data_IF_565526039686
#
_entry.id   IF_565526039686
#
_cell.length_a   1.000
_cell.length_b   1.000
_cell.length_c   1.000
_cell.angle_alpha   90.00
_cell.angle_beta   90.00
_cell.angle_gamma   90.00
#
_symmetry.space_group_name_H-M   'P 1'
#
loop_
_entity.id
_entity.type
_entity.pdbx_description
1 polymer ?
#
# COMPACT_ATOMS: atom_id res chain seq x y z
N UNK A 1 -19.10 -59.28 45.67
CA UNK A 1 -17.91 -58.71 44.76
C UNK A 1 -17.56 -57.47 44.96
N UNK A 2 -15.76 -57.98 45.20
CA UNK A 2 -14.95 -58.22 44.52
C UNK A 2 -14.20 -56.19 45.14
N UNK A 3 -12.90 -56.71 45.86
CA UNK A 3 -11.70 -55.84 46.00
C UNK A 3 -11.99 -54.40 45.94
N UNK A 4 -11.29 -53.87 46.96
CA UNK A 4 -9.43 -54.25 47.47
C UNK A 4 -8.81 -53.13 47.77
N UNK A 5 -8.25 -53.10 49.22
CA UNK A 5 -7.31 -52.61 49.63
C UNK A 5 -6.28 -51.42 48.69
N UNK A 6 -5.97 -50.19 49.49
CA UNK A 6 -4.53 -49.67 49.48
C UNK A 6 -4.72 -48.91 50.58
N UNK A 7 -3.54 -49.46 51.68
CA UNK A 7 -2.91 -48.28 52.92
C UNK A 7 -1.89 -47.56 51.99
N UNK A 8 -1.40 -46.33 52.18
CA UNK A 8 0.07 -45.44 52.04
C UNK A 8 -0.18 -44.51 52.99
N UNK A 9 0.68 -44.80 54.20
CA UNK A 9 1.30 -44.02 55.12
C UNK A 9 2.92 -43.46 54.66
N UNK A 10 2.84 -42.06 54.48
CA UNK A 10 4.60 -41.48 54.66
C UNK A 10 5.46 -41.97 53.84
N UNK A 11 5.81 -41.19 53.03
CA UNK A 11 7.26 -40.61 53.04
C UNK A 11 7.77 -39.92 51.70
N UNK A 12 8.28 -38.64 51.90
CA UNK A 12 9.28 -37.81 51.10
C UNK A 12 9.11 -36.44 51.00
N UNK A 13 9.34 -35.45 51.94
CA UNK A 13 11.52 -35.15 51.80
C UNK A 13 11.44 -34.91 50.14
N UNK A 14 11.69 -33.86 49.25
CA UNK A 14 12.33 -33.08 48.84
C UNK A 14 11.81 -32.17 47.69
N UNK A 15 11.34 -30.82 47.75
CA UNK A 15 11.52 -29.84 47.34
C UNK A 15 12.03 -28.89 48.40
N UNK A 16 13.25 -28.73 48.72
CA UNK A 16 14.03 -27.21 48.97
C UNK A 16 14.63 -27.12 47.04
N UNK A 17 14.72 -25.87 46.88
CA UNK A 17 15.49 -25.85 45.68
C UNK A 17 14.68 -25.72 44.61
N UNK A 18 13.45 -24.96 44.52
CA UNK A 18 13.14 -24.04 43.40
C UNK A 18 13.24 -22.60 43.51
N UNK A 19 14.58 -22.15 43.28
CA UNK A 19 15.07 -20.92 42.83
C UNK A 19 14.05 -20.26 42.52
N UNK A 20 13.29 -19.18 42.98
CA UNK A 20 12.93 -18.55 42.10
C UNK A 20 13.82 -18.01 40.94
N UNK A 21 13.55 -18.00 40.01
CA UNK A 21 13.85 -17.83 38.58
C UNK A 21 13.79 -16.17 38.80
N UNK A 22 14.83 -15.46 38.74
CA UNK A 22 14.63 -14.33 38.73
C UNK A 22 14.25 -13.99 37.42
N UNK A 23 12.89 -13.34 37.30
CA UNK A 23 12.72 -13.06 35.96
C UNK A 23 13.44 -11.66 35.37
N UNK A 24 14.27 -12.46 34.31
CA UNK A 24 15.05 -11.19 33.96
C UNK A 24 14.22 -10.85 32.83
N UNK A 25 13.55 -9.11 32.96
CA UNK A 25 12.54 -8.73 32.40
C UNK A 25 13.79 -8.49 31.16
N UNK A 26 13.73 -8.58 30.19
CA UNK A 26 13.96 -8.41 28.39
C UNK A 26 12.82 -7.61 27.78
N UNK A 27 13.20 -6.13 27.84
CA UNK A 27 12.73 -5.60 26.70
C UNK A 27 12.87 -5.70 26.14
N UNK A 28 12.49 -6.44 24.54
CA UNK A 28 12.62 -6.07 22.92
C UNK A 28 11.96 -5.24 22.03
N UNK A 29 12.68 -4.53 21.39
CA UNK A 29 12.17 -3.57 19.99
C UNK A 29 11.42 -4.41 19.32
N UNK A 30 10.26 -3.98 19.24
CA UNK A 30 9.16 -4.50 18.36
C UNK A 30 8.01 -3.12 18.52
N UNK A 31 7.94 -2.49 17.12
CA UNK A 31 7.26 -1.71 16.80
C UNK A 31 5.84 -2.34 16.84
N UNK A 32 5.15 -2.39 18.14
CA UNK A 32 3.85 -2.69 18.33
C UNK A 32 2.74 -1.76 17.81
N UNK A 33 2.18 -1.60 16.40
CA UNK A 33 0.96 -0.63 15.95
C UNK A 33 1.39 -0.65 14.50
N UNK A 34 3.17 -0.77 14.21
CA UNK A 34 3.02 -1.50 12.77
C UNK A 34 3.83 -2.10 12.48
N UNK A 35 4.13 -2.34 11.91
CA UNK A 35 5.22 -3.64 11.71
C UNK A 35 6.19 -2.82 10.96
N UNK A 36 6.64 -1.82 11.04
CA UNK A 36 7.90 -0.84 10.20
C UNK A 36 9.32 -1.73 10.39
N UNK A 37 9.50 -2.55 9.03
CA UNK A 37 10.56 -1.87 8.36
C UNK A 37 12.32 -1.33 9.26
N UNK A 38 12.89 -1.59 9.48
CA UNK A 38 14.10 -1.56 9.99
C UNK A 38 14.31 -2.36 10.38
N UNK A 39 15.97 -2.77 9.03
CA UNK A 39 16.81 -3.93 8.75
C UNK A 39 17.67 -3.05 9.74
N UNK A 40 17.61 -3.96 11.48
CA UNK A 40 18.83 -4.14 12.07
C UNK A 40 18.01 -4.78 13.04
N UNK A 41 17.71 -6.13 13.05
CA UNK A 41 16.32 -6.83 14.34
C UNK A 41 17.33 -7.50 15.41
N UNK A 42 18.13 -7.26 15.66
CA UNK A 42 18.86 -7.93 17.28
C UNK A 42 18.14 -6.83 18.20
N UNK A 43 17.62 -7.54 18.88
CA UNK A 43 16.52 -6.85 20.45
C UNK A 43 17.72 -6.52 20.92
N UNK A 44 17.98 -5.60 21.78
CA UNK A 44 18.33 -5.26 23.15
C UNK A 44 17.79 -5.34 24.02
N UNK A 45 18.05 -5.84 25.12
CA UNK A 45 17.25 -5.55 26.46
C UNK A 45 17.88 -4.46 27.21
N UNK A 46 17.36 -3.80 27.34
CA UNK A 46 17.17 -2.53 27.86
C UNK A 46 16.74 -2.64 29.56
N UNK A 47 17.47 -3.31 30.34
CA UNK A 47 18.17 -3.12 31.49
C UNK A 47 18.64 -1.72 31.72
N UNK A 48 18.80 -0.76 32.79
CA UNK A 48 19.83 -0.11 32.82
C UNK A 48 21.24 -0.50 33.11
N UNK A 49 21.88 -1.23 32.40
CA UNK A 49 23.21 -1.88 31.96
C UNK A 49 23.30 -3.80 31.60
N UNK A 50 22.82 -3.06 30.08
CA UNK A 50 22.86 -5.00 29.80
C UNK A 50 24.17 -5.62 29.67
N UNK A 51 24.40 -6.97 30.05
CA UNK A 51 25.21 -7.63 29.75
C UNK A 51 24.75 -7.82 28.17
N UNK A 52 25.70 -8.55 27.35
CA UNK A 52 26.05 -9.04 26.10
C UNK A 52 24.71 -10.52 26.13
N UNK A 53 24.18 -11.09 27.22
CA UNK A 53 23.88 -11.99 27.34
C UNK A 53 22.56 -12.17 27.22
N UNK A 54 21.55 -10.78 27.07
CA UNK A 54 20.40 -11.04 27.48
C UNK A 54 19.66 -10.57 25.85
N UNK A 55 19.71 -10.78 24.61
CA UNK A 55 19.28 -10.37 23.66
C UNK A 55 18.61 -11.96 22.64
N UNK A 56 17.11 -11.68 22.65
CA UNK A 56 16.68 -12.61 21.90
C UNK A 56 16.46 -12.38 20.83
N UNK A 57 16.67 -13.48 19.50
CA UNK A 57 16.91 -12.87 18.19
C UNK A 57 15.38 -13.05 17.74
N UNK A 58 14.44 -12.47 16.91
CA UNK A 58 13.12 -13.12 16.50
C UNK A 58 13.10 -14.27 15.10
N UNK A 59 14.09 -14.12 14.92
CA UNK A 59 14.38 -15.75 14.04
C UNK A 59 14.59 -16.69 14.96
N UNK A 60 14.25 -16.79 16.21
CA UNK A 60 14.48 -17.86 17.30
C UNK A 60 13.00 -17.39 18.31
N UNK A 61 12.07 -17.08 17.72
CA UNK A 61 10.95 -17.04 18.64
C UNK A 61 9.66 -17.59 17.55
N UNK A 62 9.15 -18.38 18.13
CA UNK A 62 8.09 -19.13 17.49
C UNK A 62 6.54 -18.14 17.47
N UNK A 63 5.79 -18.03 16.94
CA UNK A 63 4.44 -17.70 16.97
C UNK A 63 3.64 -19.07 18.00
N UNK A 64 3.18 -18.86 18.72
CA UNK A 64 2.43 -20.09 19.54
C UNK A 64 1.10 -19.83 18.85
N UNK A 65 0.22 -18.20 18.91
CA UNK A 65 -0.81 -18.04 18.39
C UNK A 65 -1.55 -18.35 17.07
N UNK A 66 -2.67 -19.79 17.58
CA UNK A 66 -3.13 -19.95 16.22
C UNK A 66 -4.27 -19.03 15.54
N UNK A 67 -3.87 -17.88 14.84
CA UNK A 67 -4.94 -17.23 14.27
C UNK A 67 -5.04 -17.69 12.41
N UNK A 68 -6.33 -18.42 12.44
CA UNK A 68 -6.42 -18.95 10.33
C UNK A 68 -6.24 -17.75 9.62
N UNK A 69 -5.94 -17.95 8.85
CA UNK A 69 -6.29 -17.02 7.67
C UNK A 69 -6.01 -17.58 6.50
N UNK A 70 -7.12 -17.67 5.50
CA UNK A 70 -7.36 -18.54 4.95
C UNK A 70 -7.95 -18.22 3.87
N UNK A 71 -7.80 -18.54 2.28
CA UNK A 71 -8.43 -18.10 1.51
C UNK A 71 -10.18 -18.44 1.11
N UNK A 72 -10.93 -17.58 0.94
CA UNK A 72 -12.45 -17.96 0.83
C UNK A 72 -12.98 -17.53 -0.67
N UNK A 73 -13.53 -17.75 -0.98
CA UNK A 73 -14.77 -17.37 -2.07
C UNK A 73 -16.00 -16.21 -1.23
N UNK A 74 -16.20 -15.27 -2.24
CA UNK A 74 -17.36 -14.41 -2.15
C UNK A 74 -17.99 -14.17 -3.46
N UNK A 75 -19.11 -14.05 -3.33
CA UNK A 75 -20.07 -13.91 -4.84
C UNK A 75 -20.76 -12.59 -4.42
N UNK A 76 -20.25 -10.93 -4.33
CA UNK A 76 -20.54 -10.08 -4.08
C UNK A 76 -20.60 -8.85 -5.42
N UNK A 77 -21.91 -9.04 -5.96
CA UNK A 77 -21.81 -7.85 -7.65
C UNK A 77 -21.30 -6.45 -7.25
N UNK A 78 -19.99 -5.83 -8.18
CA UNK A 78 -19.31 -4.90 -7.97
C UNK A 78 -20.16 -4.02 -9.18
N UNK A 79 -20.49 -3.03 -9.07
CA UNK A 79 -20.87 -1.99 -10.05
C UNK A 79 -19.72 -1.47 -10.60
N UNK A 80 -18.83 -1.58 -11.73
CA UNK A 80 -17.57 -1.10 -12.06
C UNK A 80 -18.10 -0.05 -13.13
N UNK A 81 -19.73 0.48 -13.40
CA UNK A 81 -19.87 1.28 -14.26
C UNK A 81 -20.82 0.59 -15.45
N UNK A 82 -21.58 1.47 -15.85
CA UNK A 82 -22.26 0.93 -16.79
C UNK A 82 -21.49 0.48 -18.36
N UNK A 83 -20.46 1.16 -18.52
CA UNK A 83 -19.80 1.15 -19.93
C UNK A 83 -19.13 -0.25 -19.50
N UNK A 84 -18.56 -0.15 -18.12
CA UNK A 84 -17.22 -1.78 -17.92
C UNK A 84 -18.36 -2.69 -17.99
N UNK A 85 -19.09 -2.93 -17.13
CA UNK A 85 -20.00 -4.03 -17.01
C UNK A 85 -20.66 -4.43 -18.53
N UNK A 86 -20.83 -3.60 -19.33
CA UNK A 86 -20.88 -3.66 -20.79
C UNK A 86 -20.06 -5.61 -21.25
N UNK A 87 -19.15 -4.83 -20.75
CA UNK A 87 -17.81 -5.79 -21.14
C UNK A 87 -17.73 -7.12 -20.63
N UNK A 88 -18.13 -7.42 -19.03
CA UNK A 88 -18.47 -8.91 -18.59
C UNK A 88 -18.53 -8.24 -16.87
N UNK A 89 -19.07 -8.84 -16.16
CA UNK A 89 -19.94 -8.70 -14.91
C UNK A 89 -18.68 -8.89 -14.10
N UNK A 90 -18.37 -7.11 -13.78
CA UNK A 90 -17.74 -7.68 -12.43
C UNK A 90 -18.10 -7.97 -11.11
N UNK A 91 -17.25 -8.56 -10.43
CA UNK A 91 -17.29 -8.76 -8.68
C UNK A 91 -16.21 -9.19 -7.60
N UNK A 92 -16.74 -8.82 -6.46
CA UNK A 92 -16.05 -9.37 -5.21
C UNK A 92 -16.14 -11.64 -5.70
N UNK A 93 -15.18 -11.97 -6.01
CA UNK A 93 -14.71 -13.20 -6.48
C UNK A 93 -14.03 -14.12 -5.11
N UNK A 94 -13.22 -13.28 -4.86
CA UNK A 94 -12.02 -13.69 -4.01
C UNK A 94 -12.11 -12.73 -2.24
N UNK A 95 -11.64 -14.14 -1.40
CA UNK A 95 -11.78 -13.05 -0.09
C UNK A 95 -10.83 -13.25 0.60
N UNK A 96 -10.44 -12.94 1.97
CA UNK A 96 -10.18 -13.66 2.80
C UNK A 96 -10.75 -13.98 4.53
N UNK A 97 -10.84 -15.52 5.12
CA UNK A 97 -11.37 -15.30 6.06
C UNK A 97 -10.37 -15.27 7.33
N UNK A 98 -10.50 -14.64 8.30
CA UNK A 98 -9.27 -14.21 8.82
C UNK A 98 -10.24 -14.46 10.24
N UNK A 99 -9.43 -14.68 11.19
CA UNK A 99 -10.35 -15.40 12.77
C UNK A 99 -12.09 -15.60 12.45
N UNK A 100 -12.07 -16.14 11.55
CA UNK A 100 -13.85 -16.57 11.52
C UNK A 100 -14.27 -15.56 10.27
N UNK A 101 -14.34 -14.54 9.88
CA UNK A 101 -14.41 -13.49 9.69
C UNK A 101 -14.27 -13.06 8.22
N UNK A 102 -14.96 -12.98 7.12
CA UNK A 102 -15.02 -13.19 6.22
C UNK A 102 -14.36 -11.07 5.59
N UNK A 103 -13.65 -11.13 4.84
CA UNK A 103 -13.22 -10.07 3.77
C UNK A 103 -12.75 -10.21 2.62
N UNK A 104 -13.35 -9.04 1.78
CA UNK A 104 -13.50 -9.38 0.41
C UNK A 104 -12.34 -8.62 -0.11
N UNK A 105 -11.55 -9.03 -1.18
CA UNK A 105 -10.37 -8.73 -1.60
C UNK A 105 -10.78 -7.30 -2.82
N UNK A 106 -9.62 -7.44 -3.87
CA UNK A 106 -10.32 -6.31 -5.21
C UNK A 106 -11.36 -7.03 -6.13
N UNK A 107 -12.19 -6.32 -6.48
CA UNK A 107 -13.36 -6.47 -7.69
C UNK A 107 -11.96 -6.87 -8.97
N UNK A 108 -12.88 -8.01 -9.35
CA UNK A 108 -12.38 -8.67 -10.91
C UNK A 108 -13.35 -8.80 -11.58
N UNK A 109 -13.17 -8.79 -13.29
CA UNK A 109 -14.00 -9.48 -13.88
C UNK A 109 -13.74 -11.36 -13.99
N UNK A 110 -15.07 -11.63 -13.52
CA UNK A 110 -15.53 -12.62 -13.43
C UNK A 110 -14.82 -13.88 -14.52
N UNK A 111 -14.96 -13.02 -16.06
CA UNK A 111 -14.40 -13.80 -16.93
C UNK A 111 -13.40 -12.37 -18.31
N UNK A 112 -11.86 -12.65 -17.76
CA UNK A 112 -10.93 -11.94 -18.02
C UNK A 112 -10.89 -12.24 -19.08
N UNK A 113 -10.99 -13.16 -19.83
CA UNK A 113 -10.59 -13.18 -21.51
C UNK A 113 -11.62 -12.81 -21.95
N UNK A 114 -12.71 -13.24 -21.62
CA UNK A 114 -14.12 -11.96 -22.36
C UNK A 114 -14.16 -10.98 -22.50
N UNK A 115 -13.56 -10.48 -21.10
CA UNK A 115 -13.61 -8.76 -21.16
C UNK A 115 -12.52 -8.00 -21.93
N UNK A 116 -11.48 -8.74 -22.27
CA UNK A 116 -10.32 -8.29 -23.23
C UNK A 116 -10.95 -8.42 -24.68
N UNK A 117 -11.85 -9.42 -24.55
CA UNK A 117 -12.68 -10.01 -26.38
C UNK A 117 -13.80 -9.28 -26.18
N UNK A 118 -14.24 -8.47 -25.22
CA UNK A 118 -15.58 -7.15 -26.18
C UNK A 118 -14.73 -6.01 -25.88
N UNK A 119 -14.35 -5.77 -24.86
CA UNK A 119 -13.02 -4.47 -24.85
C UNK A 119 -12.79 -4.19 -26.31
N UNK A 120 -11.97 -5.04 -27.20
CA UNK A 120 -11.18 -5.20 -28.76
C UNK A 120 -12.63 -4.88 -29.93
N UNK A 121 -13.64 -5.32 -29.29
CA UNK A 121 -14.95 -4.62 -29.79
C UNK A 121 -15.72 -3.35 -29.88
N UNK A 122 -15.45 -2.52 -28.42
CA UNK A 122 -16.64 -1.87 -28.17
C UNK A 122 -15.67 -0.37 -27.89
N UNK A 123 -14.37 -0.69 -27.90
CA UNK A 123 -13.30 0.14 -27.83
C UNK A 123 -12.22 0.32 -29.59
N UNK A 124 -12.83 0.09 -30.93
CA UNK A 124 -12.11 -0.99 -31.73
C UNK A 124 -10.93 0.61 -32.36
N UNK A 125 -11.48 1.29 -32.25
CA UNK A 125 -10.72 2.78 -32.74
C UNK A 125 -9.41 3.42 -32.04
N UNK A 126 -9.90 3.33 -30.49
CA UNK A 126 -8.73 3.32 -29.43
C UNK A 126 -7.84 2.40 -29.60
N UNK A 127 -8.07 1.03 -29.16
CA UNK A 127 -7.53 -0.21 -29.68
C UNK A 127 -6.70 -0.17 -30.54
N UNK A 128 -6.90 0.17 -32.20
CA UNK A 128 -6.49 0.60 -32.81
C UNK A 128 -5.50 1.69 -33.16
N UNK A 129 -5.75 2.74 -32.29
CA UNK A 129 -5.20 4.18 -32.15
C UNK A 129 -3.48 3.62 -31.27
N UNK A 130 -3.80 3.31 -30.44
CA UNK A 130 -2.68 2.33 -29.46
C UNK A 130 -1.55 1.42 -30.11
N UNK A 131 -2.38 0.83 -30.44
CA UNK A 131 -1.66 -0.65 -31.42
C UNK A 131 -0.37 0.47 -32.63
N UNK A 132 -0.94 1.59 -33.09
CA UNK A 132 -0.38 2.07 -34.40
C UNK A 132 0.09 3.17 -34.24
N UNK A 133 0.41 3.71 -32.94
CA UNK A 133 1.22 4.70 -32.60
C UNK A 133 2.03 4.88 -31.75
N UNK A 134 1.85 3.79 -30.41
CA UNK A 134 2.42 3.32 -29.54
C UNK A 134 3.24 1.83 -30.02
N UNK A 135 2.47 1.43 -31.19
CA UNK A 135 3.50 -0.13 -31.84
C UNK A 135 2.95 -1.05 -30.53
N UNK A 136 2.10 -1.19 -29.51
CA UNK A 136 1.22 -2.49 -28.92
C UNK A 136 1.23 -3.71 -29.94
N UNK A 137 1.33 -4.45 -29.07
CA UNK A 137 0.79 -5.76 -29.49
C UNK A 137 -0.51 -6.31 -29.14
N UNK A 138 -1.28 -7.22 -29.49
CA UNK A 138 -2.54 -7.83 -28.34
C UNK A 138 -2.96 -7.79 -27.30
N UNK A 139 -3.48 -6.86 -26.39
CA UNK A 139 -3.78 -6.79 -24.76
C UNK A 139 -4.10 -8.38 -24.38
N UNK A 140 -2.95 -8.49 -23.19
CA UNK A 140 -2.65 -10.03 -22.64
C UNK A 140 -2.52 -9.24 -20.69
N UNK A 141 -2.00 -10.28 -20.08
CA UNK A 141 -1.72 -10.39 -18.99
C UNK A 141 -0.03 -10.05 -18.83
N UNK A 142 0.69 -10.21 -20.33
CA UNK A 142 1.71 -9.68 -20.09
C UNK A 142 2.25 -8.10 -20.66
N UNK A 143 1.20 -7.91 -20.71
CA UNK A 143 1.25 -5.91 -21.59
C UNK A 143 0.37 -5.17 -21.25
N UNK A 144 -1.07 -5.53 -20.29
CA UNK A 144 -1.74 -4.25 -20.37
C UNK A 144 -1.37 -3.35 -19.55
N UNK A 145 -0.14 -3.33 -18.62
CA UNK A 145 0.92 -2.71 -18.15
C UNK A 145 1.39 -1.36 -18.97
N UNK A 146 1.84 -1.79 -20.14
CA UNK A 146 2.24 -1.05 -21.01
C UNK A 146 1.07 -0.17 -21.85
N UNK A 147 -0.05 -0.91 -22.05
CA UNK A 147 -1.28 -0.30 -22.19
C UNK A 147 -2.01 1.17 -21.62
N UNK A 148 -1.86 0.59 -20.01
CA UNK A 148 -1.77 1.80 -19.55
C UNK A 148 -1.16 3.24 -19.33
N UNK A 149 0.05 3.08 -19.81
CA UNK A 149 0.98 4.09 -19.81
C UNK A 149 0.79 4.89 -21.55
N UNK A 150 0.11 4.26 -22.31
CA UNK A 150 0.19 4.78 -23.43
C UNK A 150 -1.49 5.29 -23.83
N UNK A 151 -2.50 4.50 -22.82
CA UNK A 151 -3.08 5.29 -22.49
C UNK A 151 -3.45 6.58 -22.21
N UNK A 152 -2.87 6.61 -21.12
CA UNK A 152 -2.60 7.96 -20.32
C UNK A 152 -1.90 9.01 -21.00
N UNK A 153 -0.77 8.24 -22.32
CA UNK A 153 0.16 9.79 -22.92
C UNK A 153 -1.35 10.43 -24.46
N UNK A 154 -1.94 8.88 -24.73
CA UNK A 154 -2.85 9.57 -25.72
C UNK A 154 -3.88 10.07 -25.22
N UNK A 155 -4.31 10.38 -24.19
CA UNK A 155 -5.44 11.49 -23.71
C UNK A 155 -5.16 12.46 -23.11
N UNK A 156 -3.65 12.94 -22.81
CA UNK A 156 -3.37 13.93 -23.04
C UNK A 156 -2.85 14.94 -24.59
N UNK A 157 -2.78 14.10 -25.41
CA UNK A 157 -2.36 14.49 -26.86
C UNK A 157 -3.84 15.45 -27.13
N UNK A 158 -3.15 16.30 -28.19
CA UNK A 158 -4.23 17.49 -28.99
C UNK A 158 -4.89 16.85 -30.02
N UNK A 159 -4.35 15.87 -30.70
CA UNK A 159 -5.52 15.41 -31.64
C UNK A 159 -6.42 14.35 -30.87
N UNK A 160 -6.20 13.71 -29.61
CA UNK A 160 -7.50 13.46 -28.83
C UNK A 160 -8.65 13.40 -27.95
N UNK A 161 -8.21 14.99 -27.53
CA UNK A 161 -8.79 16.15 -27.37
C UNK A 161 -10.11 16.43 -27.91
N UNK A 162 -9.22 16.33 -29.58
CA UNK A 162 -10.20 17.16 -30.13
C UNK A 162 -11.10 16.30 -30.80
N UNK A 163 -11.45 14.65 -30.45
CA UNK A 163 -12.04 13.63 -31.34
C UNK A 163 -12.65 13.16 -29.82
N UNK A 164 -13.64 13.50 -29.50
CA UNK A 164 -14.46 12.71 -28.45
C UNK A 164 -14.71 11.23 -28.62
N UNK A 165 -15.12 10.94 -29.83
CA UNK A 165 -15.26 9.22 -29.66
C UNK A 165 -14.32 8.32 -29.60
N UNK A 166 -12.93 9.30 -29.98
CA UNK A 166 -11.61 8.64 -29.45
C UNK A 166 -11.33 8.48 -28.14
N UNK A 167 -11.53 9.98 -27.66
CA UNK A 167 -11.43 10.02 -26.25
C UNK A 167 -12.10 8.94 -25.11
N UNK A 168 -13.33 9.01 -25.53
CA UNK A 168 -14.43 7.99 -24.74
C UNK A 168 -13.66 6.49 -25.09
N UNK A 169 -13.17 5.84 -25.99
CA UNK A 169 -12.89 4.98 -26.19
C UNK A 169 -11.59 4.80 -25.37
N UNK A 170 -10.62 5.86 -25.06
CA UNK A 170 -9.71 5.80 -24.76
C UNK A 170 -9.53 5.71 -22.92
N UNK A 171 -10.66 6.44 -22.46
CA UNK A 171 -11.01 6.16 -21.17
C UNK A 171 -11.77 4.81 -20.98
N UNK A 172 -12.54 4.13 -21.83
CA UNK A 172 -13.24 3.26 -21.57
C UNK A 172 -12.00 1.92 -21.30
N UNK A 173 -10.93 2.18 -22.52
CA UNK A 173 -9.53 1.53 -22.20
C UNK A 173 -8.95 1.54 -20.52
N UNK A 174 -8.65 2.29 -20.54
CA UNK A 174 -8.71 3.07 -19.17
C UNK A 174 -9.34 2.23 -18.05
N UNK A 175 -10.69 2.40 -17.95
CA UNK A 175 -11.53 1.94 -17.44
C UNK A 175 -11.63 0.39 -17.29
N UNK A 176 -11.63 -0.40 -18.09
CA UNK A 176 -11.08 -1.64 -18.35
C UNK A 176 -9.61 -2.00 -17.34
N UNK A 177 -8.23 -1.51 -17.76
CA UNK A 177 -7.31 -1.98 -16.90
C UNK A 177 -7.28 -1.82 -15.71
N UNK A 178 -7.80 -0.55 -15.15
CA UNK A 178 -7.47 -1.34 -13.51
C UNK A 178 -8.95 -1.65 -12.70
N UNK A 179 -9.67 -2.25 -13.16
CA UNK A 179 -10.04 -3.77 -12.66
C UNK A 179 -9.42 -5.10 -13.32
N UNK A 180 -8.70 -4.61 -14.31
CA UNK A 180 -7.71 -5.82 -15.02
C UNK A 180 -6.59 -6.08 -13.92
N UNK A 181 -6.38 -5.46 -13.36
CA UNK A 181 -4.83 -5.67 -12.80
C UNK A 181 -5.24 -6.28 -11.55
N UNK A 182 -6.64 -5.55 -11.08
CA UNK A 182 -6.72 -6.25 -9.69
C UNK A 182 -6.94 -8.24 -9.67
N UNK A 183 -6.89 -8.41 -11.25
CA UNK A 183 -7.00 -9.70 -10.60
C UNK A 183 -4.93 -10.39 -10.40
N UNK A 184 -4.28 -9.91 -10.40
CA UNK A 184 -3.10 -9.89 -9.80
C UNK A 184 -2.49 -9.30 -8.55
N UNK A 185 -3.17 -8.36 -8.43
CA UNK A 185 -3.38 -7.87 -7.26
C UNK A 185 -3.60 -8.74 -6.44
N UNK A 186 -5.01 -9.53 -6.13
CA UNK A 186 -5.20 -10.45 -5.65
C UNK A 186 -4.49 -11.67 -5.38
N UNK A 187 -4.12 -12.48 -6.78
CA UNK A 187 -2.99 -13.41 -7.02
C UNK A 187 -1.60 -13.08 -5.74
N UNK A 188 -1.49 -12.12 -5.63
CA UNK A 188 -0.26 -11.62 -4.76
C UNK A 188 -0.22 -11.77 -3.29
N UNK A 189 -1.78 -11.25 -3.15
CA UNK A 189 -2.31 -11.47 -1.59
C UNK A 189 -2.72 -12.96 -1.40
N UNK A 190 -2.95 -13.81 -2.47
CA UNK A 190 -3.44 -15.08 -2.08
C UNK A 190 -1.72 -15.73 -1.96
N UNK A 191 -0.96 -15.70 -2.90
CA UNK A 191 0.22 -16.38 -2.63
C UNK A 191 0.41 -16.02 -1.57
N UNK A 192 1.00 -15.01 -0.79
CA UNK A 192 1.31 -14.82 0.30
C UNK A 192 1.24 -15.26 1.26
N UNK A 193 -0.53 -14.92 1.74
CA UNK A 193 -1.47 -16.13 2.50
C UNK A 193 -0.76 -17.45 2.45
N UNK A 194 -0.92 -17.81 1.04
CA UNK A 194 -0.47 -19.87 0.63
C UNK A 194 0.80 -19.98 1.50
N UNK A 195 1.48 -18.36 1.70
CA UNK A 195 3.19 -19.32 2.11
C UNK A 195 3.31 -19.22 3.50
N UNK A 196 1.84 -18.50 4.24
CA UNK A 196 1.81 -19.02 5.66
C UNK A 196 0.88 -20.37 6.38
N UNK A 197 1.09 -21.13 5.13
CA UNK A 197 0.17 -22.31 5.36
C UNK A 197 -1.30 -22.09 6.46
N UNK A 198 -1.86 -20.90 5.60
CA UNK A 198 -2.89 -20.72 6.38
C UNK A 198 -3.41 -20.20 7.96
N UNK A 199 -1.81 -20.04 8.81
CA UNK A 199 -2.33 -19.61 10.36
C UNK A 199 -0.79 -19.35 10.30
N UNK A 200 -0.76 -18.39 11.39
CA UNK A 200 0.67 -17.85 11.78
C UNK A 200 1.56 -18.95 12.46
N UNK A 201 0.80 -19.80 12.99
CA UNK A 201 1.67 -20.44 14.53
C UNK A 201 2.43 -21.53 13.34
N UNK A 202 3.61 -21.73 14.45
CA UNK A 202 5.18 -22.05 14.08
C UNK A 202 5.68 -21.53 13.05
N UNK A 203 5.57 -20.46 12.19
CA UNK A 203 6.61 -19.40 11.77
C UNK A 203 7.48 -18.90 12.76
N UNK A 204 8.51 -17.71 12.30
CA UNK A 204 9.15 -17.40 13.29
C UNK A 204 8.32 -16.03 13.65
N UNK A 205 8.28 -15.71 14.73
CA UNK A 205 8.27 -14.04 14.69
C UNK A 205 8.57 -13.04 13.96
N UNK A 206 9.19 -12.67 13.27
CA UNK A 206 9.93 -12.06 11.88
C UNK A 206 9.35 -12.51 10.97
N UNK A 207 8.80 -14.01 10.21
CA UNK A 207 8.48 -14.32 9.50
C UNK A 207 7.05 -13.68 9.01
N UNK A 208 6.20 -14.11 10.13
CA UNK A 208 4.79 -13.30 10.60
C UNK A 208 5.23 -11.91 10.47
N UNK A 209 5.69 -11.21 11.20
CA UNK A 209 5.94 -9.52 11.28
C UNK A 209 6.24 -9.28 9.21
N UNK A 210 7.09 -9.96 8.71
CA UNK A 210 7.19 -9.17 7.45
C UNK A 210 5.72 -9.50 6.79
N UNK A 211 5.15 -10.37 6.64
CA UNK A 211 3.89 -11.44 6.27
C UNK A 211 3.28 -10.04 6.25
N UNK A 212 2.47 -9.76 7.33
CA UNK A 212 1.90 -9.32 8.20
C UNK A 212 1.73 -7.57 7.34
N UNK A 213 3.06 -7.10 7.76
CA UNK A 213 3.76 -5.43 7.30
C UNK A 213 2.92 -5.94 5.13
N UNK A 214 3.23 -6.99 5.05
CA UNK A 214 3.58 -6.92 3.38
C UNK A 214 1.78 -6.99 2.74
N UNK A 215 1.10 -7.86 3.97
CA UNK A 215 -0.34 -8.48 3.34
C UNK A 215 -1.09 -6.40 3.66
N UNK A 216 -0.60 -5.69 4.59
CA UNK A 216 -1.03 -4.58 4.68
C UNK A 216 -0.79 -3.58 3.74
N UNK A 217 -0.24 -4.02 3.04
CA UNK A 217 0.62 -2.77 1.76
C UNK A 217 -0.33 -3.09 0.80
N UNK A 218 -1.03 -4.78 0.12
CA UNK A 218 -1.25 -5.36 -0.57
C UNK A 218 -2.67 -5.05 -0.61
N UNK A 219 -3.62 -4.85 0.72
CA UNK A 219 -5.13 -5.23 0.80
C UNK A 219 -5.67 -3.58 0.07
N UNK A 220 -7.11 -4.48 -0.07
CA UNK A 220 -7.64 -3.44 -0.31
C UNK A 220 -7.93 -2.38 1.10
N UNK A 221 -7.99 -1.12 0.81
CA UNK A 221 -8.38 0.02 2.47
C UNK A 221 -9.80 -0.09 2.57
N UNK A 222 -10.61 -0.58 1.82
CA UNK A 222 -11.96 -0.10 1.85
C UNK A 222 -13.16 -1.80 2.29
N UNK A 223 -12.49 -2.84 2.56
CA UNK A 223 -12.92 -3.94 2.64
C UNK A 223 -12.86 -4.00 4.48
N UNK A 224 -11.93 -3.73 5.52
CA UNK A 224 -11.72 -4.35 6.70
C UNK A 224 -10.69 -5.07 6.50
N UNK A 225 -10.28 -5.83 5.47
CA UNK A 225 -9.09 -6.47 5.81
C UNK A 225 -7.54 -6.47 6.01
N UNK A 226 -7.26 -5.12 5.92
CA UNK A 226 -6.10 -4.34 6.51
C UNK A 226 -6.06 -4.26 7.85
N UNK A 227 -7.40 -3.86 8.42
CA UNK A 227 -7.15 -3.34 9.52
C UNK A 227 -7.54 -5.09 10.02
N UNK A 228 -8.49 -6.12 9.82
CA UNK A 228 -8.48 -7.26 10.36
C UNK A 228 -6.94 -8.11 10.52
N UNK A 229 -5.69 -7.77 9.36
CA UNK A 229 -4.84 -8.30 9.25
C UNK A 229 -3.78 -7.21 10.99
N UNK A 230 -4.12 -5.97 11.08
CA UNK A 230 -3.55 -5.25 11.91
C UNK A 230 -3.84 -5.72 13.04
N UNK A 231 -4.88 -6.20 13.78
CA UNK A 231 -5.62 -6.64 14.77
C UNK A 231 -4.71 -7.97 14.73
N UNK A 232 -4.61 -9.02 13.87
CA UNK A 232 -4.29 -10.17 14.21
C UNK A 232 -2.80 -10.23 14.81
N UNK A 233 -2.09 -9.31 13.86
CA UNK A 233 -0.61 -8.65 13.99
C UNK A 233 -0.10 -8.52 15.49
N UNK A 234 -0.91 -7.86 16.20
CA UNK A 234 -1.24 -7.00 17.26
C UNK A 234 -1.83 -8.27 18.61
N UNK A 235 -2.45 -9.43 18.30
CA UNK A 235 -2.60 -10.00 18.95
C UNK A 235 -1.54 -11.41 19.31
N UNK A 236 -1.15 -11.61 17.97
CA UNK A 236 0.23 -12.18 18.19
C UNK A 236 0.91 -11.81 18.83
N UNK A 237 1.64 -10.35 18.84
CA UNK A 237 2.75 -9.60 19.34
C UNK A 237 2.36 -10.07 20.77
N UNK A 238 1.05 -9.47 21.79
CA UNK A 238 1.16 -9.82 22.85
C UNK A 238 0.93 -11.16 23.32
N UNK A 239 1.07 -12.08 22.62
CA UNK A 239 0.90 -13.58 22.93
C UNK A 239 2.38 -14.10 23.47
N UNK A 240 3.09 -13.23 21.92
CA UNK A 240 4.81 -13.80 22.32
C UNK A 240 5.53 -13.13 23.69
N UNK A 241 4.77 -11.96 23.77
CA UNK A 241 5.20 -11.09 24.94
C UNK A 241 4.89 -12.04 26.33
N UNK A 242 3.81 -12.01 26.28
CA UNK A 242 3.18 -13.47 27.54
C UNK A 242 3.98 -14.42 27.56
N UNK A 243 3.92 -15.28 26.60
CA UNK A 243 5.08 -16.94 26.31
C UNK A 243 6.87 -16.70 26.95
N UNK A 244 6.78 -15.71 25.84
CA UNK A 244 9.20 -15.03 26.13
C UNK A 244 9.08 -14.46 27.53
N UNK A 245 8.27 -13.62 27.99
CA UNK A 245 8.27 -12.87 28.86
C UNK A 245 8.96 -11.47 28.06
N UNK A 246 8.70 -11.39 27.13
CA UNK A 246 9.40 -10.28 26.66
C UNK A 246 8.06 -8.54 26.42
N UNK A 247 8.77 -7.69 26.48
CA UNK A 247 8.14 -6.96 26.42
C UNK A 247 8.28 -5.77 24.72
N UNK A 248 7.64 -6.12 24.21
CA UNK A 248 7.38 -4.92 22.43
C UNK A 248 7.13 -3.62 22.43
N UNK A 249 8.23 -2.97 22.79
CA UNK A 249 8.25 -1.61 22.74
C UNK A 249 7.37 -0.74 21.76
N UNK A 250 6.18 -0.12 21.91
CA UNK A 250 5.44 0.77 20.60
C UNK A 250 7.02 2.04 20.55
N UNK A 251 6.80 2.24 19.91
CA UNK A 251 7.60 2.97 18.82
C UNK A 251 7.43 4.85 19.34
N UNK A 252 6.34 5.05 20.48
CA UNK A 252 5.92 5.68 21.23
C UNK A 252 6.63 5.78 22.41
N UNK A 253 7.12 4.64 22.94
CA UNK A 253 7.89 5.05 24.51
C UNK A 253 9.39 4.88 24.34
N UNK A 254 10.19 4.81 22.93
CA UNK A 254 11.62 5.34 22.93
C UNK A 254 11.26 6.83 22.84
N UNK A 255 10.40 7.69 23.14
CA UNK A 255 9.73 9.11 22.68
C UNK A 255 10.26 9.37 24.79
N UNK A 256 10.71 8.77 25.56
CA UNK A 256 10.37 9.23 26.66
C UNK A 256 11.84 10.34 27.60
N UNK A 257 12.12 10.58 26.28
CA UNK A 257 12.46 12.65 26.20
C UNK A 257 11.35 13.16 26.31
N UNK A 258 10.35 13.55 26.67
CA UNK A 258 8.81 14.27 27.68
C UNK A 258 8.29 14.52 26.24
N UNK A 259 7.13 13.72 26.16
CA UNK A 259 5.98 14.21 26.05
C UNK A 259 5.10 15.58 25.39
N UNK A 260 4.08 15.61 24.05
CA UNK A 260 3.31 16.70 24.01
C UNK A 260 2.49 15.73 23.66
N UNK A 261 1.09 15.39 23.98
CA UNK A 261 -0.09 15.29 24.17
C UNK A 261 -1.18 15.74 22.92
N UNK A 262 -1.10 14.90 21.91
CA UNK A 262 -1.90 15.23 20.51
C UNK A 262 -2.37 14.35 19.68
N UNK A 263 -1.53 12.56 19.54
CA UNK A 263 -1.15 12.20 18.58
C UNK A 263 -1.80 10.78 18.44
N UNK A 264 -3.34 10.57 19.11
CA UNK A 264 -4.06 9.44 18.78
C UNK A 264 -4.44 9.49 17.42
N UNK A 265 -4.62 10.25 16.79
CA UNK A 265 -5.52 10.16 15.37
C UNK A 265 -4.46 9.75 13.97
N UNK A 266 -2.74 9.80 13.89
CA UNK A 266 -2.20 9.32 12.97
C UNK A 266 -2.59 7.77 12.83
N UNK A 267 -2.87 7.01 11.95
CA UNK A 267 -2.45 5.62 11.12
C UNK A 267 -0.84 5.75 10.59
N UNK A 268 -0.27 5.03 11.07
CA UNK A 268 1.33 5.16 11.47
C UNK A 268 1.74 5.05 10.19
N UNK A 269 3.05 6.45 9.69
CA UNK A 269 3.13 6.53 9.14
C UNK A 269 4.55 6.35 8.95
N UNK A 270 5.43 6.38 7.63
CA UNK A 270 6.96 5.96 7.87
C UNK A 270 7.58 6.91 8.69
N UNK A 271 8.02 6.81 9.41
CA UNK A 271 8.53 7.63 10.49
C UNK A 271 9.49 8.76 9.40
N UNK A 272 9.91 8.84 8.57
CA UNK A 272 11.28 9.61 7.50
C UNK A 272 10.26 10.92 6.96
N UNK A 273 8.93 10.70 7.11
CA UNK A 273 8.23 11.26 6.42
C UNK A 273 8.50 12.77 7.16
N UNK A 274 8.69 12.74 8.66
CA UNK A 274 9.46 14.30 9.21
C UNK A 274 10.25 14.99 8.35
N UNK A 275 10.75 13.99 7.82
CA UNK A 275 12.34 14.99 7.13
C UNK A 275 12.26 15.42 6.27
N UNK A 276 10.69 15.50 5.22
CA UNK A 276 10.74 16.17 4.30
C UNK A 276 10.81 17.64 4.42
N UNK A 277 11.52 18.09 3.58
CA UNK A 277 11.24 19.60 2.92
C UNK A 277 10.55 19.63 2.10
N UNK A 278 9.49 20.78 2.51
CA UNK A 278 8.34 20.94 1.17
C UNK A 278 9.21 22.00 0.37
N UNK A 279 9.85 23.07 0.71
CA UNK A 279 10.76 23.47 -0.36
C UNK A 279 11.84 23.05 -1.26
N UNK A 280 12.64 22.40 -0.81
CA UNK A 280 13.31 21.22 -1.32
C UNK A 280 12.57 19.99 -2.13
N UNK A 281 11.14 19.68 -1.89
CA UNK A 281 10.04 18.76 -3.24
C UNK A 281 10.16 20.08 -4.08
N UNK A 282 9.26 20.67 -3.78
CA UNK A 282 8.83 21.95 -4.59
C UNK A 282 9.76 22.47 -5.62
N UNK A 283 11.16 22.69 -5.07
CA UNK A 283 12.06 22.72 -6.03
C UNK A 283 12.52 21.76 -7.28
N UNK A 284 12.12 20.84 -6.56
CA UNK A 284 12.75 19.96 -7.47
C UNK A 284 11.24 19.47 -8.43
N UNK A 285 10.34 19.65 -7.88
CA UNK A 285 9.03 19.42 -8.95
C UNK A 285 9.03 20.53 -10.06
N UNK A 286 9.48 22.07 -9.39
CA UNK A 286 9.20 22.93 -10.27
C UNK A 286 10.09 23.00 -11.53
N UNK A 287 11.53 21.90 -11.02
CA UNK A 287 12.65 21.72 -12.43
C UNK A 287 12.50 20.53 -13.50
N UNK A 288 11.65 19.66 -13.25
CA UNK A 288 11.52 18.55 -13.43
C UNK A 288 10.00 17.90 -13.78
N UNK A 289 8.97 18.49 -13.53
CA UNK A 289 7.81 18.70 -13.71
C UNK A 289 7.41 18.64 -15.63
N UNK A 290 7.93 19.29 -15.82
CA UNK A 290 7.76 19.96 -17.50
C UNK A 290 9.07 18.93 -18.50
N UNK A 291 10.27 18.31 -17.86
CA UNK A 291 11.28 17.58 -18.25
C UNK A 291 11.66 16.60 -17.19
N UNK A 292 11.25 15.49 -17.61
CA UNK A 292 11.95 14.84 -16.62
C UNK A 292 13.23 13.94 -16.29
N UNK A 293 13.36 14.01 -15.15
CA UNK A 293 15.19 13.88 -14.82
C UNK A 293 15.59 12.48 -15.32
N UNK A 294 16.10 12.73 -16.32
CA UNK A 294 16.98 11.23 -17.21
C UNK A 294 17.97 10.51 -16.00
N UNK A 295 17.85 10.74 -15.06
CA UNK A 295 18.99 9.92 -13.98
C UNK A 295 17.70 8.65 -13.64
N UNK A 296 16.64 8.66 -13.66
CA UNK A 296 15.11 7.98 -13.10
C UNK A 296 14.56 7.51 -14.38
N UNK A 297 14.93 8.09 -15.59
CA UNK A 297 14.20 7.93 -17.04
C UNK A 297 14.73 7.06 -17.84
N UNK A 298 14.68 5.84 -17.57
CA UNK A 298 15.16 4.94 -17.88
C UNK A 298 14.89 3.39 -18.35
N UNK A 299 13.41 3.24 -18.19
CA UNK A 299 11.96 2.00 -18.38
C UNK A 299 11.35 2.76 -17.62
N UNK A 300 10.54 3.84 -17.30
CA UNK A 300 9.26 4.50 -16.50
C UNK A 300 8.21 5.08 -17.75
N UNK A 301 9.01 5.25 -18.85
CA UNK A 301 8.42 6.00 -20.22
C UNK A 301 6.64 5.60 -19.84
N UNK A 302 5.75 6.64 -19.49
CA UNK A 302 4.05 7.13 -19.05
C UNK A 302 3.93 6.44 -18.36
N UNK A 303 4.29 5.95 -17.26
CA UNK A 303 4.03 5.17 -16.15
C UNK A 303 4.35 6.14 -14.86
N UNK A 304 5.29 7.35 -15.13
CA UNK A 304 5.90 7.89 -14.05
C UNK A 304 5.50 8.64 -12.89
N UNK A 305 4.08 9.01 -12.60
CA UNK A 305 3.31 9.59 -11.41
C UNK A 305 4.47 9.10 -10.16
N UNK A 306 3.73 8.01 -9.78
CA UNK A 306 4.59 7.85 -8.57
C UNK A 306 6.39 7.60 -8.87
N UNK A 307 7.26 7.36 -9.83
CA UNK A 307 8.32 7.60 -9.57
C UNK A 307 8.80 9.13 -9.55
N UNK A 308 8.27 10.40 -10.32
CA UNK A 308 8.24 11.72 -10.27
C UNK A 308 7.88 11.63 -8.34
N UNK A 309 6.51 11.54 -7.86
CA UNK A 309 6.37 12.28 -6.36
C UNK A 309 7.98 11.25 -5.83
N UNK A 310 8.29 10.01 -5.77
CA UNK A 310 8.90 9.38 -5.13
C UNK A 310 10.30 10.15 -5.12
N UNK A 311 10.40 10.45 -6.34
CA UNK A 311 12.16 11.48 -6.54
C UNK A 311 11.80 12.81 -5.99
N UNK A 312 10.32 13.16 -5.79
CA UNK A 312 9.93 14.73 -5.08
C UNK A 312 9.95 14.61 -3.51
N UNK A 313 10.24 13.34 -3.19
CA UNK A 313 9.87 12.85 -1.68
C UNK A 313 11.29 12.79 -1.39
N UNK A 314 12.10 11.92 -2.03
CA UNK A 314 13.69 11.63 -1.63
C UNK A 314 14.62 13.33 -1.94
N UNK A 315 14.24 13.91 -2.50
CA UNK A 315 14.45 15.37 -2.92
C UNK A 315 14.39 16.52 -1.79
N UNK A 316 13.33 16.37 -1.15
CA UNK A 316 12.67 16.93 0.14
C UNK A 316 13.54 16.41 1.02
N UNK A 317 13.88 15.16 1.13
CA UNK A 317 15.41 14.90 2.17
C UNK A 317 15.24 13.25 3.06
N UNK A 318 13.63 12.94 2.68
CA UNK A 318 13.33 11.55 3.04
C UNK A 318 14.41 10.42 2.19
N UNK A 319 14.99 9.76 3.43
CA UNK A 319 15.88 8.36 3.07
C UNK A 319 15.40 7.24 2.65
N UNK A 320 15.67 6.70 1.35
CA UNK A 320 15.33 5.68 0.74
C UNK A 320 15.00 4.65 2.03
N UNK A 321 14.26 3.86 1.55
CA UNK A 321 13.83 2.49 2.41
C UNK A 321 13.94 1.43 1.82
N UNK A 322 14.82 0.44 2.56
CA UNK A 322 15.01 -0.93 1.74
C UNK A 322 15.05 -2.10 3.13
N UNK A 323 14.43 -3.40 2.53
CA UNK A 323 13.68 -4.43 3.35
C UNK A 323 14.54 -5.24 2.91
N UNK A 324 15.02 -5.90 3.57
CA UNK A 324 15.86 -6.95 3.39
C UNK A 324 15.24 -7.90 4.33
N UNK A 325 15.39 -9.68 4.10
CA UNK A 325 15.19 -10.29 4.59
C UNK A 325 16.16 -10.94 5.18
N UNK A 326 16.11 -11.18 7.15
CA UNK A 326 16.85 -11.77 7.74
C UNK A 326 17.76 -13.15 7.47
N UNK A 327 18.06 -13.33 8.18
CA UNK A 327 18.54 -14.79 8.22
C UNK A 327 19.95 -14.71 7.61
N UNK A 328 20.90 -15.98 7.11
CA UNK A 328 21.88 -16.23 7.20
C UNK A 328 22.57 -16.20 5.49
N UNK A 329 21.61 -15.72 4.95
CA UNK A 329 21.94 -15.20 3.33
C UNK A 329 20.44 -14.20 2.83
N UNK A 330 20.69 -12.78 3.34
CA UNK A 330 19.66 -11.64 3.28
C UNK A 330 19.43 -11.37 1.76
N UNK A 331 18.25 -11.61 1.52
CA UNK A 331 18.00 -10.75 -0.09
C UNK A 331 16.97 -9.68 0.17
N UNK A 332 17.19 -8.48 -1.02
CA UNK A 332 16.16 -7.26 -1.03
C UNK A 332 14.53 -7.51 -1.40
N UNK A 333 13.55 -7.61 -0.43
CA UNK A 333 12.30 -7.65 -0.79
C UNK A 333 11.80 -6.16 -1.47
N UNK A 334 11.98 -6.05 -2.47
CA UNK A 334 11.89 -5.16 -3.61
C UNK A 334 10.14 -4.63 -3.70
N UNK A 335 9.38 -5.27 -3.27
CA UNK A 335 7.81 -5.55 -2.90
C UNK A 335 7.77 -4.58 -1.88
N UNK A 336 8.21 -4.72 -1.03
CA UNK A 336 8.34 -3.74 0.28
C UNK A 336 9.49 -3.14 0.61
N UNK A 337 10.36 -2.33 -0.69
CA UNK A 337 11.03 -1.60 -0.68
C UNK A 337 11.08 -0.12 -1.08
N UNK A 338 11.43 1.26 -0.82
CA UNK A 338 11.43 2.51 -1.37
C UNK A 338 12.68 2.90 -1.73
N UNK A 339 13.03 2.49 -2.91
CA UNK A 339 14.54 3.12 -3.47
C UNK A 339 14.76 2.80 -5.11
N UNK A 340 15.42 3.83 -5.61
CA UNK A 340 15.65 3.54 -6.70
C UNK A 340 17.49 3.41 -6.99
N UNK A 341 17.83 2.67 -7.61
CA UNK A 341 19.55 2.38 -7.98
C UNK A 341 19.68 3.10 -9.51
N UNK A 342 18.92 1.99 -10.45
CA UNK A 342 18.74 2.29 -11.55
C UNK A 342 17.23 1.35 -12.09
N UNK A 343 17.26 1.96 -13.45
CA UNK A 343 16.13 1.12 -14.46
C UNK A 343 16.50 -0.37 -14.33
N UNK A 344 15.40 -1.24 -13.97
CA UNK A 344 15.35 -2.66 -13.47
C UNK A 344 15.59 -2.95 -11.65
N UNK A 345 16.41 -1.79 -10.96
CA UNK A 345 17.09 -1.70 -10.43
C UNK A 345 15.89 -1.15 -9.08
N UNK A 346 14.58 -1.40 -8.76
CA UNK A 346 13.94 0.06 -7.69
C UNK A 346 13.04 -0.90 -6.95
N UNK A 347 12.65 -0.53 -6.11
CA UNK A 347 11.64 -0.86 -4.76
C UNK A 347 10.46 -0.67 -5.92
N UNK A 348 9.14 -1.60 -5.26
CA UNK A 348 8.30 -1.77 -5.72
C UNK A 348 7.38 -0.57 -5.23
N UNK A 349 6.98 0.38 -4.15
CA UNK A 349 6.86 1.27 -3.46
C UNK A 349 7.53 2.55 -3.84
N UNK A 350 8.53 2.61 -4.73
CA UNK A 350 9.16 3.38 -5.36
C UNK A 350 7.94 4.06 -6.73
N UNK A 351 7.34 3.13 -7.47
CA UNK A 351 6.66 3.45 -8.81
C UNK A 351 5.18 3.38 -8.74
N UNK A 352 4.89 2.40 -7.73
CA UNK A 352 3.67 1.60 -8.00
C UNK A 352 2.72 2.76 -6.96
N UNK A 353 1.64 3.47 -7.02
CA UNK A 353 0.64 4.72 -6.70
C UNK A 353 0.28 4.00 -5.40
N UNK A 354 -0.66 2.97 -5.29
CA UNK A 354 -1.05 2.29 -3.86
C UNK A 354 0.26 1.77 -3.05
N UNK A 355 1.22 1.15 -3.61
CA UNK A 355 1.96 0.96 -2.39
C UNK A 355 2.62 2.01 -1.71
N UNK A 356 3.08 3.26 -2.98
CA UNK A 356 3.15 4.19 -2.31
C UNK A 356 2.51 5.05 -1.30
N UNK A 357 1.32 5.10 -1.64
CA UNK A 357 0.08 6.01 -0.77
C UNK A 357 -0.01 5.02 0.94
N UNK A 358 -0.11 4.01 0.67
CA UNK A 358 -0.17 3.14 1.72
C UNK A 358 1.43 3.18 2.70
N UNK A 359 2.45 2.98 1.85
CA UNK A 359 3.75 3.38 3.00
C UNK A 359 3.78 4.02 3.49
N UNK A 360 3.27 5.86 2.83
CA UNK A 360 3.86 6.64 3.22
C UNK A 360 2.23 7.51 4.01
N UNK A 361 1.54 6.46 4.22
CA UNK A 361 0.42 6.91 4.47
C UNK A 361 -0.98 8.28 4.02
N UNK A 362 -1.81 7.73 4.41
CA UNK A 362 -3.02 8.40 3.68
C UNK A 362 -3.57 9.13 5.01
N UNK A 363 -3.34 10.57 4.88
CA UNK A 363 -4.23 11.50 5.90
C UNK A 363 -5.74 11.65 5.97
N UNK A 364 -5.61 11.90 4.74
CA UNK A 364 -7.58 12.07 4.35
C UNK A 364 -8.09 11.72 3.45
N UNK A 365 -9.00 11.13 3.27
CA UNK A 365 -9.83 10.83 2.39
C UNK A 365 -11.23 11.57 1.90
N UNK A 366 -11.68 12.13 0.64
CA UNK A 366 -12.88 11.97 0.35
C UNK A 366 -13.50 12.15 -1.02
N UNK A 367 -14.60 11.94 -1.13
CA UNK A 367 -15.56 11.76 -2.40
C UNK A 367 -15.71 13.33 -3.37
N UNK A 368 -15.39 14.61 -2.20
CA UNK A 368 -15.88 15.86 -2.09
C UNK A 368 -14.68 16.44 -2.77
N UNK A 369 -14.79 16.97 -4.27
CA UNK A 369 -13.62 17.59 -4.80
C UNK A 369 -13.46 18.75 -4.31
N UNK A 370 -14.72 19.56 -3.65
CA UNK A 370 -14.89 21.13 -2.94
C UNK A 370 -13.93 20.85 -1.23
N UNK A 371 -13.99 19.48 -0.83
CA UNK A 371 -13.89 19.52 0.07
C UNK A 371 -12.15 18.97 -0.01
N UNK A 372 -11.77 18.10 -0.78
CA UNK A 372 -10.07 18.29 -1.19
C UNK A 372 -9.53 19.46 -1.17
N UNK A 373 -10.53 20.33 -1.53
CA UNK A 373 -9.61 21.20 -2.70
C UNK A 373 -9.39 22.44 -1.01
N UNK A 374 -10.13 22.08 0.07
CA UNK A 374 -9.88 22.63 1.33
C UNK A 374 -9.47 22.31 2.03
N UNK A 375 -8.32 21.36 1.50
CA UNK A 375 -7.65 20.36 2.62
C UNK A 375 -6.29 20.18 2.13
N UNK A 376 -6.48 20.05 1.02
CA UNK A 376 -4.97 20.33 0.27
C UNK A 376 -3.81 21.25 0.24
N UNK A 377 -2.88 21.47 0.77
CA UNK A 377 -1.97 22.28 1.09
C UNK A 377 -0.69 22.16 -0.22
N UNK A 378 0.09 23.55 0.14
CA UNK A 378 1.37 23.32 -0.48
C UNK A 378 1.98 22.80 0.05
N UNK A 379 2.61 21.75 -0.61
CA UNK A 379 3.68 20.35 -0.19
C UNK A 379 2.83 19.15 0.20
N UNK A 380 1.48 19.06 -0.42
CA UNK A 380 0.72 17.99 -0.21
C UNK A 380 0.87 17.21 -1.29
N UNK A 381 1.56 15.51 -1.03
CA UNK A 381 1.52 14.63 -1.86
C UNK A 381 -0.28 14.42 -2.10
N UNK A 382 -0.84 13.57 -3.34
CA UNK A 382 -2.16 13.07 -3.33
C UNK A 382 -1.85 12.12 -4.61
N UNK A 383 -3.49 11.74 -4.10
CA UNK A 383 -3.59 10.54 -4.73
C UNK A 383 -4.96 10.54 -5.30
N UNK A 384 -5.60 9.68 -6.01
CA UNK A 384 -7.14 9.38 -6.16
C UNK A 384 -7.28 7.83 -6.43
N UNK A 385 -8.57 7.10 -5.95
CA UNK A 385 -8.92 5.93 -6.28
C UNK A 385 -10.05 6.29 -7.45
N UNK A 386 -10.00 5.92 -8.43
CA UNK A 386 -10.67 6.60 -9.53
C UNK A 386 -12.45 5.48 -9.81
N UNK A 387 -12.13 3.81 -9.75
CA UNK A 387 -13.02 3.60 -9.57
C UNK A 387 -13.80 3.13 -8.17
N UNK A 388 -13.23 3.37 -6.94
CA UNK A 388 -13.47 3.24 -5.49
C UNK A 388 -13.29 2.00 -5.43
N UNK A 389 -12.72 0.96 -6.12
CA UNK A 389 -12.51 -0.39 -5.56
C UNK A 389 -11.60 -0.31 -4.65
N UNK A 390 -10.52 0.30 -4.34
CA UNK A 390 -9.81 0.23 -2.97
C UNK A 390 -8.71 0.58 -3.33
N UNK A 391 -7.53 0.56 -4.50
CA UNK A 391 -6.71 0.76 -5.00
C UNK A 391 -6.23 2.44 -5.19
N UNK A 392 -5.54 2.91 -5.33
CA UNK A 392 -4.89 4.11 -5.71
C UNK A 392 -4.08 3.95 -7.05
N UNK A 393 -4.63 4.92 -8.01
CA UNK A 393 -4.35 4.70 -9.28
C UNK A 393 -3.08 6.00 -9.50
N UNK A 394 -3.22 6.92 -8.96
CA UNK A 394 -2.43 8.21 -9.67
C UNK A 394 -2.07 8.97 -8.14
N UNK A 395 -0.77 9.36 -8.26
CA UNK A 395 -0.06 10.57 -7.45
C UNK A 395 0.22 11.69 -8.38
N UNK A 396 -0.08 12.96 -7.41
CA UNK A 396 0.33 14.07 -7.83
C UNK A 396 1.27 14.71 -6.57
N UNK A 397 1.69 16.21 -6.76
CA UNK A 397 2.18 16.55 -5.86
C UNK A 397 2.24 18.34 -6.03
N UNK A 398 1.68 18.86 -5.14
CA UNK A 398 0.54 20.18 -4.68
C UNK A 398 1.98 21.37 -4.39
N UNK A 399 2.25 21.71 -5.20
CA UNK A 399 3.46 23.10 -5.78
C UNK A 399 2.48 24.81 -4.97
N UNK A 400 1.84 25.17 -5.01
CA UNK A 400 0.88 25.83 -4.30
C UNK A 400 -0.65 25.85 -4.50
N UNK A 401 -1.12 26.85 -3.71
CA UNK A 401 -2.49 26.50 -2.99
C UNK A 401 -3.15 28.08 -3.31
N UNK A 402 -4.25 28.68 -4.03
CA UNK A 402 -4.71 29.77 -3.88
C UNK A 402 -5.75 29.78 -2.86
N UNK A 403 -6.48 31.02 -2.40
CA UNK A 403 -8.12 31.29 -2.22
C UNK A 403 -8.80 31.73 -3.49
N UNK A 404 -8.33 31.52 -4.77
CA UNK A 404 -9.33 31.70 -5.82
C UNK A 404 -10.44 30.31 -5.90
N UNK A 405 -11.33 30.81 -5.99
CA UNK A 405 -12.46 29.52 -5.99
C UNK A 405 -13.01 29.71 -8.04
N UNK A 406 -12.77 28.54 -7.92
CA UNK A 406 -13.00 28.07 -9.56
C UNK A 406 -14.20 27.02 -9.39
N UNK A 407 -14.81 26.72 -11.03
CA UNK A 407 -16.01 25.97 -11.26
C UNK A 407 -16.02 25.29 -12.08
N UNK A 408 -16.35 23.82 -11.93
CA UNK A 408 -16.42 22.87 -13.19
C UNK A 408 -17.22 22.05 -13.03
N UNK A 409 -18.34 21.95 -14.22
CA UNK A 409 -19.49 21.00 -14.19
C UNK A 409 -20.40 21.51 -12.76
N UNK A 410 -20.97 22.44 -12.62
CA UNK A 410 -21.72 23.07 -11.52
C UNK A 410 -20.35 22.43 -9.69
N UNK A 411 -19.31 22.11 -9.72
CA UNK A 411 -18.68 21.79 -8.40
C UNK A 411 -17.87 22.70 -8.38
N UNK A 412 -17.65 23.79 -7.22
CA UNK A 412 -16.73 24.59 -6.74
C UNK A 412 -15.77 24.59 -5.89
N UNK A 413 -14.60 24.68 -6.36
CA UNK A 413 -13.06 24.22 -5.63
C UNK A 413 -12.12 25.45 -5.23
N UNK A 414 -11.28 25.43 -4.35
CA UNK A 414 -10.06 26.08 -4.33
C UNK A 414 -9.06 25.96 -5.49
N UNK A 415 -8.84 26.65 -6.28
CA UNK A 415 -7.33 26.52 -7.38
C UNK A 415 -6.37 26.38 -6.57
N UNK A 416 -5.83 25.11 -6.95
CA UNK A 416 -4.04 24.60 -6.34
C UNK A 416 -3.53 24.30 -7.91
N UNK A 417 -2.10 24.33 -7.65
CA UNK A 417 -1.03 23.74 -8.61
C UNK A 417 -0.75 22.68 -8.29
N UNK A 418 -0.70 21.60 -9.08
CA UNK A 418 0.08 20.43 -9.29
C UNK A 418 1.42 20.30 -10.72
N UNK A 419 1.71 19.42 -10.11
CA UNK A 419 3.20 18.94 -10.79
C UNK A 419 3.08 17.49 -10.91
N UNK A 420 2.98 16.90 -12.15
CA UNK A 420 3.15 15.68 -12.28
C UNK A 420 3.69 15.18 -13.60
N UNK A 421 3.83 13.72 -14.01
CA UNK A 421 4.88 13.22 -14.85
C UNK A 421 3.88 11.85 -15.91
N UNK A 422 2.23 12.02 -15.46
CA UNK A 422 1.23 10.96 -16.86
C UNK A 422 1.76 12.07 -18.18
N UNK A 423 1.26 13.23 -17.88
CA UNK A 423 1.75 14.53 -19.48
C UNK A 423 2.88 15.39 -18.87
N UNK A 424 3.50 15.02 -17.88
CA UNK A 424 4.72 15.94 -17.52
C UNK A 424 4.38 17.53 -17.86
N UNK A 425 3.16 18.04 -16.68
CA UNK A 425 3.10 19.07 -16.29
C UNK A 425 3.00 19.69 -15.25
N UNK A 426 3.28 20.72 -14.74
CA UNK A 426 3.24 21.92 -13.57
C UNK A 426 2.50 22.97 -13.62
N UNK A 427 0.65 22.51 -13.47
CA UNK A 427 0.00 23.42 -14.20
C UNK A 427 -1.23 23.83 -12.59
N UNK A 428 -1.68 24.55 -12.55
CA UNK A 428 -2.82 25.12 -11.98
C UNK A 428 -4.39 23.97 -12.50
N UNK A 429 -5.26 23.32 -11.32
CA UNK A 429 -6.46 22.54 -11.16
C UNK A 429 -7.41 23.42 -12.49
N UNK A 430 -7.30 24.62 -12.60
CA UNK A 430 -8.49 25.29 -13.64
C UNK A 430 -7.16 25.40 -15.11
N UNK A 431 -6.10 24.81 -15.48
CA UNK A 431 -5.73 25.33 -16.78
C UNK A 431 -5.57 23.84 -17.45
N UNK A 432 -6.02 23.67 -18.45
CA UNK A 432 -6.72 22.26 -19.54
C UNK A 432 -5.74 21.41 -19.53
N UNK A 433 -4.46 21.52 -19.30
CA UNK A 433 -3.50 20.12 -19.12
C UNK A 433 -3.79 19.71 -17.69
N UNK A 434 -4.12 20.20 -16.48
CA UNK A 434 -4.05 19.34 -15.13
C UNK A 434 -5.26 18.43 -14.78
N UNK A 435 -6.62 18.19 -15.32
CA UNK A 435 -7.83 17.61 -15.37
C UNK A 435 -7.95 16.80 -14.47
N UNK A 436 -7.46 17.42 -13.49
CA UNK A 436 -8.01 16.99 -11.81
C UNK A 436 -9.63 17.22 -11.09
N UNK A 437 -10.02 18.31 -12.05
CA UNK A 437 -11.62 18.50 -11.71
C UNK A 437 -12.62 17.54 -12.78
N UNK A 438 -11.94 17.00 -13.72
CA UNK A 438 -12.75 16.16 -14.39
C UNK A 438 -12.75 14.66 -14.31
N UNK A 439 -11.94 14.39 -13.25
CA UNK A 439 -11.83 13.04 -12.34
C UNK A 439 -13.59 12.88 -11.52
N UNK A 440 -14.10 13.95 -11.57
CA UNK A 440 -15.37 14.15 -10.80
C UNK A 440 -16.48 14.08 -11.21
N UNK A 441 -16.41 13.65 -12.79
CA UNK A 441 -17.38 12.93 -13.26
C UNK A 441 -18.22 11.52 -13.25
N UNK A 442 -17.11 11.15 -12.59
CA UNK A 442 -16.84 9.98 -11.66
C UNK A 442 -17.41 9.96 -10.75
N UNK A 443 -18.87 9.14 -10.05
CA UNK A 443 -19.76 9.68 -9.07
C UNK A 443 -19.00 8.49 -7.90
N UNK A 444 -17.50 7.19 -8.36
CA UNK A 444 -16.79 6.37 -7.32
C UNK A 444 -15.94 7.29 -6.89
N UNK A 445 -15.23 8.09 -7.64
CA UNK A 445 -13.87 8.78 -7.06
C UNK A 445 -14.09 8.98 -5.85
N UNK A 446 -12.62 8.27 -4.85
CA UNK A 446 -12.13 9.12 -3.76
C UNK A 446 -10.84 10.04 -4.24
N UNK A 447 -10.32 11.26 -3.43
CA UNK A 447 -9.66 12.04 -3.95
C UNK A 447 -8.65 11.68 -1.96
N UNK A 448 -7.85 11.38 -2.16
CA UNK A 448 -6.94 11.61 -0.65
C UNK A 448 -5.19 11.73 -0.81
N UNK A 449 -4.82 12.68 0.47
CA UNK A 449 -3.65 13.48 0.79
C UNK A 449 -2.99 12.56 1.55
N UNK A 450 -1.57 12.51 0.89
CA UNK A 450 -0.68 11.18 1.24
C UNK A 450 0.14 11.88 2.39
N UNK A 451 0.79 11.47 3.58
CA UNK A 451 2.04 12.09 4.55
C UNK A 451 3.16 12.40 3.26
#
# INVERSE_FOLDING_TARGET
MINGRNEKSNKLKSMKGMAMKKGIFTACILVAGTLMLSGAMGVKAVDLNPSADDVVALDKLEVTTDIPIEETTTNQAFDAGEEINQLEQVSYSKGLMIDGTKYRLYPEFQDANRAISELEKMAKDGMAYLKVNYGLESLSNSNYEEYQACVCEALGEENVYTNEALEDELYLIDGFLDIYENGDANKEILELVNSLNGNFQGTTVEETAQATSELQLLLPYNTGADEAVAAAAEEIAADVEQEYHVNFLESDELSTGQIGSDQQAELQTYTGNSAFNVDKGITYANKYAVKRNIKYDKGFDNKDCTNFTSQIKKAGGVKEFTKWTNGSNPYLLKGSSWYFNKAGDYGAIWVNANKFANFFGVKYKTKSFYTFSTKVKRGSFITEDKKGDGNWDHMGFVTATTKIKKKYNGITYYDFRIAQHTADYHAYVSETKNHWEELTKNSKIIFAIVN
#
